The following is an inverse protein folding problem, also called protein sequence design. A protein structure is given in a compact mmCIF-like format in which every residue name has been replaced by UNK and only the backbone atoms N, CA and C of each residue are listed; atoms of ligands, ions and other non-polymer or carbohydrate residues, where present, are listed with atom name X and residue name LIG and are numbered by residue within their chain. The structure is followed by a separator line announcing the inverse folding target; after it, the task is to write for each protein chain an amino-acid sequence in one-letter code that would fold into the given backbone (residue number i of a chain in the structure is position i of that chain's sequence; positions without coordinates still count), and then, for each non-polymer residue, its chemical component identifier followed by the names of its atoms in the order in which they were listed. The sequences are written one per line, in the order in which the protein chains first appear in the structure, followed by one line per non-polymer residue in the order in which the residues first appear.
data_IF_811164116719
#
_entry.id   IF_811164116719
#
_cell.length_a   1.000
_cell.length_b   1.000
_cell.length_c   1.000
_cell.angle_alpha   90.00
_cell.angle_beta   90.00
_cell.angle_gamma   90.00
#
_symmetry.space_group_name_H-M   'P 1'
#
loop_
_entity.id
_entity.type
_entity.pdbx_description
1 polymer ?
#
# COMPACT_ATOMS: atom_id res chain seq x y z
N UNK A 1 -17.61 43.00 14.92
CA UNK A 1 -16.61 42.21 15.61
C UNK A 1 -16.66 40.64 14.78
N UNK A 2 -17.80 39.76 15.01
CA UNK A 2 -18.06 38.83 14.66
C UNK A 2 -17.84 38.75 13.43
N UNK A 3 -17.83 39.18 12.62
CA UNK A 3 -17.67 39.23 11.19
C UNK A 3 -16.71 38.62 10.62
N UNK A 4 -15.24 39.72 11.27
CA UNK A 4 -13.57 39.02 10.73
C UNK A 4 -13.09 37.89 11.11
N UNK A 5 -13.76 36.84 11.61
CA UNK A 5 -13.22 35.16 11.96
C UNK A 5 -14.11 34.87 11.17
N UNK A 6 -15.34 34.98 10.24
CA UNK A 6 -16.12 34.67 9.51
C UNK A 6 -15.30 34.91 8.25
N UNK A 7 -14.57 35.78 7.91
CA UNK A 7 -14.11 36.03 6.67
C UNK A 7 -12.57 35.47 6.37
N UNK A 8 -12.12 35.36 7.58
CA UNK A 8 -10.81 34.56 7.55
C UNK A 8 -10.94 32.76 6.98
N UNK A 9 -12.32 32.73 7.76
CA UNK A 9 -12.93 31.17 7.75
C UNK A 9 -12.81 31.33 5.96
N UNK A 10 -13.24 32.28 5.43
CA UNK A 10 -14.06 31.85 4.15
C UNK A 10 -12.19 31.93 3.25
N UNK A 11 -11.85 32.87 4.01
CA UNK A 11 -10.28 33.23 2.80
C UNK A 11 -9.71 31.57 2.96
N UNK A 12 -9.68 31.12 4.19
CA UNK A 12 -9.07 29.48 4.20
C UNK A 12 -9.57 28.64 3.57
N UNK A 13 -11.12 28.79 3.38
CA UNK A 13 -11.56 27.63 2.90
C UNK A 13 -11.00 27.72 0.85
N UNK A 14 -11.16 29.23 0.82
CA UNK A 14 -10.66 28.72 -1.07
C UNK A 14 -9.31 28.11 -0.88
N UNK A 15 -8.66 29.29 -0.07
CA UNK A 15 -7.24 28.54 -0.25
C UNK A 15 -7.00 26.86 0.07
N UNK A 16 -8.14 26.36 0.76
CA UNK A 16 -7.95 24.71 1.38
C UNK A 16 -8.20 24.20 -0.51
N UNK A 17 -9.43 24.66 -0.62
CA UNK A 17 -10.02 24.64 -1.94
C UNK A 17 -9.26 24.19 -3.05
N UNK A 18 -8.07 25.27 -3.13
CA UNK A 18 -7.34 25.14 -4.02
C UNK A 18 -5.97 24.10 -4.20
N UNK A 19 -5.57 24.13 -2.83
CA UNK A 19 -4.95 22.60 -2.69
C UNK A 19 -5.48 21.59 -2.70
N UNK A 20 -6.93 21.08 -2.58
CA UNK A 20 -7.34 19.83 -2.73
C UNK A 20 -7.30 19.62 -4.04
N UNK A 21 -7.53 20.75 -5.07
CA UNK A 21 -7.50 20.40 -6.49
C UNK A 21 -6.19 19.98 -7.07
N UNK A 22 -5.15 20.61 -6.68
CA UNK A 22 -3.56 20.86 -6.75
C UNK A 22 -3.50 19.48 -6.56
N UNK A 23 -3.71 18.54 -5.25
CA UNK A 23 -4.14 17.12 -4.70
C UNK A 23 -4.41 16.28 -5.93
N UNK A 24 -5.75 16.42 -6.24
CA UNK A 24 -6.75 15.53 -6.96
C UNK A 24 -5.67 15.92 -8.30
N UNK A 25 -4.77 16.37 -9.10
CA UNK A 25 -4.35 16.59 -10.69
C UNK A 25 -3.54 15.50 -10.66
N UNK A 26 -3.43 14.57 -9.53
CA UNK A 26 -2.14 13.50 -9.17
C UNK A 26 -2.97 12.15 -8.86
N UNK A 27 -4.45 11.75 -9.19
CA UNK A 27 -4.70 10.50 -8.87
C UNK A 27 -4.25 9.36 -8.87
N UNK A 28 -3.83 9.30 -10.60
CA UNK A 28 -2.54 8.29 -10.96
C UNK A 28 -1.18 7.56 -10.29
N UNK A 29 -0.59 8.59 -9.84
CA UNK A 29 0.57 8.30 -8.90
C UNK A 29 0.20 7.80 -7.45
N UNK A 30 -0.60 8.90 -6.64
CA UNK A 30 -1.15 7.95 -5.94
C UNK A 30 -1.84 6.31 -5.45
N UNK A 31 -2.63 6.22 -6.45
CA UNK A 31 -2.99 4.86 -7.35
C UNK A 31 -2.27 3.83 -7.68
N UNK A 32 -1.11 4.28 -8.15
CA UNK A 32 0.24 3.52 -8.54
C UNK A 32 0.99 3.60 -7.44
N UNK A 33 1.38 4.19 -6.35
CA UNK A 33 1.82 3.98 -5.17
C UNK A 33 0.96 2.98 -4.34
N UNK A 34 -0.22 2.90 -3.71
CA UNK A 34 -0.80 2.21 -3.16
C UNK A 34 -0.87 0.61 -3.85
N UNK A 35 -0.89 0.29 -5.14
CA UNK A 35 -0.88 -1.05 -5.64
C UNK A 35 0.60 -0.97 -5.49
N UNK A 36 1.31 -0.58 -5.42
CA UNK A 36 2.86 -1.15 -4.95
C UNK A 36 3.18 -1.57 -3.82
N UNK A 37 2.92 -0.86 -2.89
CA UNK A 37 2.67 -0.88 -1.30
C UNK A 37 1.79 -2.41 -1.10
N UNK A 38 0.69 -2.85 -1.80
CA UNK A 38 -0.65 -3.68 -1.92
C UNK A 38 0.56 -4.80 -2.17
N UNK A 39 1.11 -4.81 -3.33
CA UNK A 39 1.33 -5.99 -3.32
C UNK A 39 2.82 -6.64 -2.79
N UNK A 40 3.35 -5.37 -2.32
CA UNK A 40 4.87 -5.53 -1.51
C UNK A 40 4.24 -6.62 -0.13
N UNK A 41 3.47 -5.56 0.10
CA UNK A 41 3.10 -6.38 1.32
C UNK A 41 2.56 -7.84 1.09
N UNK A 42 1.79 -8.54 0.46
CA UNK A 42 1.00 -9.18 -0.13
C UNK A 42 2.74 -10.04 -0.48
N UNK A 43 3.41 -9.94 -1.23
CA UNK A 43 4.65 -10.77 -1.67
C UNK A 43 5.27 -11.33 0.11
N UNK A 44 5.59 -10.39 0.96
CA UNK A 44 6.24 -10.17 1.92
C UNK A 44 5.56 -11.26 2.89
N UNK A 45 4.53 -11.36 2.78
CA UNK A 45 3.45 -11.88 3.67
C UNK A 45 3.66 -13.63 3.10
N UNK A 46 3.49 -13.80 1.81
CA UNK A 46 3.96 -15.47 1.19
C UNK A 46 4.91 -15.43 1.26
N UNK A 47 6.09 -14.96 1.32
CA UNK A 47 7.26 -14.94 1.53
C UNK A 47 7.94 -15.87 3.02
N UNK A 48 6.86 -14.81 3.63
CA UNK A 48 7.28 -15.20 5.48
C UNK A 48 6.38 -16.21 5.70
N UNK A 49 5.40 -16.72 5.11
CA UNK A 49 4.46 -17.69 5.26
C UNK A 49 5.44 -19.26 4.89
N UNK A 50 5.92 -19.41 3.91
CA UNK A 50 6.37 -20.31 3.27
C UNK A 50 7.67 -20.45 4.20
N UNK A 51 8.57 -19.36 4.00
CA UNK A 51 9.62 -19.49 4.65
C UNK A 51 9.77 -20.21 6.37
N UNK A 52 8.55 -19.96 6.55
CA UNK A 52 8.36 -20.02 8.44
C UNK A 52 7.76 -21.84 8.45
N UNK A 53 7.42 -21.87 7.08
CA UNK A 53 7.00 -23.32 7.54
C UNK A 53 5.44 -22.99 7.83
N UNK A 54 4.92 -22.11 7.95
CA UNK A 54 3.32 -21.83 8.08
C UNK A 54 2.22 -22.32 7.72
N UNK A 55 2.81 -22.21 5.99
CA UNK A 55 1.89 -22.39 4.94
C UNK A 55 2.93 -23.31 3.87
N UNK A 56 1.92 -23.82 2.63
CA UNK A 56 2.02 -24.26 1.82
C UNK A 56 2.27 -23.31 0.69
N UNK A 57 3.30 -23.18 -0.29
CA UNK A 57 3.35 -21.69 -1.15
C UNK A 57 1.97 -21.78 -1.29
N UNK A 58 1.04 -22.65 -2.74
CA UNK A 58 0.28 -22.71 -3.52
C UNK A 58 -1.23 -22.26 -2.45
N UNK A 59 -0.91 -22.34 -1.09
CA UNK A 59 -1.96 -22.02 -0.25
C UNK A 59 -1.79 -20.32 0.08
N UNK A 60 -0.09 -20.02 0.60
CA UNK A 60 -0.34 -18.87 0.62
C UNK A 60 -0.60 -17.68 -0.28
N UNK A 61 -0.19 -18.32 -1.55
CA UNK A 61 -0.45 -17.22 -2.68
C UNK A 61 -2.11 -17.39 -2.60
N UNK A 62 -2.81 -18.65 -2.55
CA UNK A 62 -4.58 -17.97 -2.60
C UNK A 62 -4.80 -17.39 -1.65
N UNK A 63 -4.04 -16.87 -0.78
CA UNK A 63 -4.52 -15.86 0.70
C UNK A 63 -4.10 -14.64 -0.05
N UNK A 64 -2.94 -14.16 -0.54
CA UNK A 64 -2.30 -13.05 -1.19
C UNK A 64 -3.40 -13.34 -2.24
N UNK A 65 -3.74 -13.33 -3.46
CA UNK A 65 -4.42 -13.02 -4.72
C UNK A 65 -6.07 -13.16 -3.48
N UNK A 66 -6.21 -13.62 -3.45
CA UNK A 66 -7.76 -12.97 -2.44
C UNK A 66 -7.48 -11.61 -2.23
N UNK A 67 -6.49 -11.45 -1.12
CA UNK A 67 -6.76 -9.75 -1.05
C UNK A 67 -5.98 -8.72 -1.69
N UNK A 68 -5.46 -9.10 -2.64
CA UNK A 68 -5.66 -8.38 -3.96
C UNK A 68 -6.37 -8.00 -5.17
N UNK A 69 -7.14 -9.57 -4.83
CA UNK A 69 -8.55 -9.00 -5.88
C UNK A 69 -9.52 -8.32 -4.61
N UNK A 70 -10.17 -8.78 -3.23
CA UNK A 70 -10.58 -7.51 -2.48
C UNK A 70 -10.25 -6.10 -3.00
N UNK A 71 -8.52 -5.83 -2.97
CA UNK A 71 -8.69 -4.53 -2.75
C UNK A 71 -9.09 -3.97 -4.66
N UNK A 72 -8.94 -5.02 -5.47
CA UNK A 72 -9.53 -4.37 -7.07
C UNK A 72 -8.11 -4.29 -7.59
N UNK A 73 -6.84 -4.90 -7.26
CA UNK A 73 -5.45 -4.99 -7.98
C UNK A 73 -5.31 -5.98 -9.09
N UNK A 74 -6.17 -5.47 -10.83
CA UNK A 74 -5.68 -6.19 -11.45
C UNK A 74 -4.10 -7.14 -11.18
N UNK A 75 -4.58 -8.19 -11.72
CA UNK A 75 -3.28 -9.03 -12.54
C UNK A 75 -2.08 -8.68 -13.24
N UNK A 76 -2.50 -8.07 -14.33
CA UNK A 76 -1.30 -7.31 -14.76
C UNK A 76 -1.26 -6.27 -14.06
N UNK A 77 -1.39 -5.06 -13.14
CA UNK A 77 -0.68 -4.38 -12.38
C UNK A 77 0.02 -5.29 -11.37
N UNK A 78 -0.21 -6.19 -10.40
CA UNK A 78 0.44 -6.80 -10.09
C UNK A 78 2.19 -7.24 -10.61
N UNK A 79 1.79 -8.03 -11.90
CA UNK A 79 2.24 -8.43 -12.65
C UNK A 79 3.51 -7.44 -12.77
N UNK A 80 2.93 -5.77 -13.22
CA UNK A 80 4.06 -4.71 -13.54
C UNK A 80 4.63 -4.55 -12.33
N UNK A 81 4.15 -4.56 -11.07
CA UNK A 81 4.74 -4.29 -9.88
C UNK A 81 5.91 -5.52 -9.86
N UNK A 82 5.65 -6.93 -9.89
CA UNK A 82 6.49 -8.05 -10.17
C UNK A 82 7.76 -7.77 -10.35
N UNK A 83 7.85 -7.09 -11.66
CA UNK A 83 8.59 -6.70 -12.69
C UNK A 83 9.51 -5.82 -12.44
N UNK A 84 9.15 -4.57 -11.47
CA UNK A 84 9.94 -3.57 -11.71
C UNK A 84 11.17 -4.03 -10.87
N UNK A 85 12.18 -2.59 -11.22
CA UNK A 85 13.78 -3.26 -10.89
C UNK A 85 13.59 -2.88 -8.87
N UNK A 86 14.18 -2.93 -8.41
CA UNK A 86 14.17 -3.17 -7.22
C UNK A 86 12.96 -3.43 -6.49
N UNK A 87 11.72 -4.00 -6.99
CA UNK A 87 10.76 -4.43 -6.52
C UNK A 87 11.35 -5.68 -5.13
N UNK A 88 12.11 -6.79 -5.37
CA UNK A 88 12.91 -7.37 -4.22
C UNK A 88 13.47 -6.95 -3.33
N UNK A 89 13.70 -5.74 -3.32
CA UNK A 89 14.60 -4.97 -2.21
C UNK A 89 13.77 -4.49 -1.50
N UNK A 90 12.07 -3.59 -2.06
CA UNK A 90 11.14 -3.53 -1.37
C UNK A 90 10.33 -4.54 -0.28
N UNK A 91 10.78 -5.59 -0.97
CA UNK A 91 9.70 -6.54 -0.13
C UNK A 91 10.64 -7.18 1.41
N UNK A 92 12.32 -7.15 0.61
CA UNK A 92 13.30 -7.45 1.81
C UNK A 92 13.30 -6.25 2.97
N UNK A 93 13.00 -4.96 2.55
CA UNK A 93 13.09 -3.87 3.53
C UNK A 93 11.74 -3.97 4.16
N UNK A 94 10.62 -4.17 3.84
CA UNK A 94 9.70 -4.59 4.67
C UNK A 94 9.36 -5.37 5.35
N UNK A 95 9.95 -6.52 5.00
CA UNK A 95 10.32 -7.75 6.11
C UNK A 95 11.61 -7.29 7.22
N UNK A 96 12.62 -6.84 7.26
CA UNK A 96 13.19 -6.17 7.72
C UNK A 96 12.89 -5.47 9.22
N UNK A 97 11.89 -4.01 7.96
CA UNK A 97 11.21 -3.34 9.09
C UNK A 97 10.37 -3.77 10.39
N UNK A 98 9.51 -4.68 9.83
CA UNK A 98 8.63 -5.97 10.39
C UNK A 98 9.69 -6.38 11.88
N UNK A 99 10.80 -6.62 11.97
CA UNK A 99 11.58 -7.09 12.27
C UNK A 99 11.74 -8.59 12.53
N UNK A 100 11.61 -9.40 10.75
CA UNK A 100 12.37 -10.53 9.94
C UNK A 100 10.65 -10.91 10.54
N UNK A 101 10.95 -12.41 9.54
CA UNK A 101 9.76 -13.20 9.00
C UNK A 101 9.31 -13.67 9.93
N UNK A 102 9.69 -14.31 11.27
CA UNK A 102 8.95 -14.39 12.14
C UNK A 102 8.17 -13.11 12.78
N UNK A 103 8.52 -12.61 13.18
CA UNK A 103 7.61 -11.24 13.83
C UNK A 103 6.64 -10.73 13.17
N UNK A 104 6.93 -10.74 11.75
CA UNK A 104 6.10 -10.67 10.63
C UNK A 104 4.93 -11.78 10.91
N UNK A 105 4.98 -12.99 10.74
CA UNK A 105 3.93 -13.78 11.14
C UNK A 105 3.07 -14.20 12.48
N UNK A 106 3.93 -13.37 13.33
CA UNK A 106 3.42 -13.80 14.44
C UNK A 106 2.83 -12.17 14.63
N UNK A 107 2.71 -11.38 14.08
CA UNK A 107 1.55 -10.21 13.72
C UNK A 107 0.65 -10.32 12.80
N UNK A 108 0.64 -11.50 12.05
CA UNK A 108 -0.68 -11.67 11.58
C UNK A 108 -1.31 -12.50 11.88
N UNK A 109 -0.98 -12.99 13.42
CA UNK A 109 -2.20 -13.99 13.96
C UNK A 109 -3.01 -13.54 15.10
#
# INVERSE_FOLDING_TARGET
MPQFPLRAVITRALISIVVVLGVASLPGRAESERITAMVTVANANVRCLVTTGTMKPDQAMRIANRFLDAEDISRDARRAVNNEPGFNDLVNRYIRDRGGCQTLIQDLQ
#
